data_IF_075882707079
#
_entry.id   IF_075882707079
#
_cell.length_a   1.000
_cell.length_b   1.000
_cell.length_c   1.000
_cell.angle_alpha   90.00
_cell.angle_beta   90.00
_cell.angle_gamma   90.00
#
_symmetry.space_group_name_H-M   'P 1'
#
loop_
_entity.id
_entity.type
_entity.pdbx_description
1 polymer ?
#
# COMPACT_ATOMS: atom_id res chain seq x y z
N UNK A 1 -28.29 31.45 -18.30
CA UNK A 1 -27.22 30.71 -18.15
C UNK A 1 -26.02 30.34 -16.95
N UNK A 2 -26.66 29.08 -16.46
CA UNK A 2 -26.32 28.81 -14.88
C UNK A 2 -24.59 28.59 -14.76
N UNK A 3 -23.90 29.13 -14.46
CA UNK A 3 -22.01 29.14 -13.97
C UNK A 3 -22.22 27.25 -13.25
N UNK A 4 -22.48 25.98 -13.84
CA UNK A 4 -21.55 25.17 -13.37
C UNK A 4 -20.39 25.54 -12.05
N UNK A 5 -20.14 25.71 -10.83
CA UNK A 5 -18.99 25.70 -10.27
C UNK A 5 -18.21 24.13 -10.21
N UNK A 6 -17.62 23.91 -11.28
CA UNK A 6 -17.07 22.67 -11.15
C UNK A 6 -15.64 22.91 -9.40
N UNK A 7 -16.35 22.90 -8.44
CA UNK A 7 -15.42 22.40 -7.22
C UNK A 7 -14.45 21.90 -7.35
N UNK A 8 -13.27 21.74 -7.96
CA UNK A 8 -12.37 20.74 -8.32
C UNK A 8 -11.84 20.63 -6.99
N UNK A 9 -12.25 19.79 -6.04
CA UNK A 9 -12.29 19.14 -4.99
C UNK A 9 -10.91 18.43 -4.63
N UNK A 10 -9.74 19.44 -3.91
CA UNK A 10 -8.43 19.03 -3.92
C UNK A 10 -8.22 17.67 -3.41
N UNK A 11 -8.48 16.77 -4.26
CA UNK A 11 -8.12 14.92 -4.00
C UNK A 11 -7.17 15.24 -2.98
N UNK A 12 -6.51 15.89 -2.43
CA UNK A 12 -5.03 16.13 -1.55
C UNK A 12 -5.77 16.13 0.00
N UNK A 13 -7.03 16.83 -0.09
CA UNK A 13 -7.49 17.07 0.58
C UNK A 13 -8.43 15.86 1.49
N UNK A 14 -8.65 15.22 0.95
CA UNK A 14 -9.74 14.17 1.37
C UNK A 14 -9.35 12.52 1.39
N UNK A 15 -7.87 12.28 0.87
CA UNK A 15 -6.58 11.29 0.56
C UNK A 15 -5.71 11.01 1.09
N UNK A 16 -5.40 10.15 2.46
CA UNK A 16 -3.97 9.94 2.11
C UNK A 16 -3.28 9.03 1.82
N UNK A 17 -1.91 9.03 1.53
CA UNK A 17 -1.23 8.42 0.71
C UNK A 17 0.09 7.08 2.30
N UNK A 18 -0.57 5.79 2.53
CA UNK A 18 0.59 5.51 3.43
C UNK A 18 1.58 4.64 2.67
N UNK A 19 2.67 4.74 2.85
CA UNK A 19 3.78 3.83 2.52
C UNK A 19 3.96 2.58 3.47
N UNK A 20 4.37 1.34 2.74
CA UNK A 20 4.61 0.11 3.19
C UNK A 20 5.38 -0.49 2.95
N UNK A 21 6.63 -0.76 3.43
CA UNK A 21 7.76 -1.43 2.98
C UNK A 21 7.34 -3.18 3.12
N UNK A 22 7.48 -4.14 2.52
CA UNK A 22 7.07 -5.53 2.05
C UNK A 22 8.36 -6.52 1.79
N UNK A 23 8.73 -7.54 2.12
CA UNK A 23 10.20 -8.04 1.76
C UNK A 23 9.25 -9.40 0.74
N UNK A 24 10.00 -9.30 -0.50
CA UNK A 24 10.12 -10.55 -0.99
C UNK A 24 11.64 -11.41 -1.14
N UNK A 25 10.67 -12.66 -1.15
CA UNK A 25 12.45 -13.85 -0.55
C UNK A 25 11.74 -14.50 -2.39
N UNK A 26 12.98 -14.57 -2.87
CA UNK A 26 13.00 -15.44 -4.06
C UNK A 26 14.04 -16.58 -4.52
N UNK A 27 13.42 -17.56 -4.59
CA UNK A 27 14.37 -19.05 -4.72
C UNK A 27 13.66 -19.12 -6.64
N UNK A 28 15.23 -19.14 -7.52
CA UNK A 28 14.85 -20.23 -8.54
C UNK A 28 13.86 -19.22 -9.50
N UNK A 29 14.19 -17.67 -9.25
CA UNK A 29 13.07 -16.78 -9.74
C UNK A 29 11.46 -17.23 -9.41
N UNK A 30 11.21 -17.46 -8.60
CA UNK A 30 9.90 -17.76 -7.81
C UNK A 30 9.89 -17.27 -6.49
N UNK A 31 8.99 -16.44 -6.56
CA UNK A 31 8.25 -15.59 -5.30
C UNK A 31 8.04 -16.82 -4.24
N UNK A 32 8.88 -17.01 -3.13
CA UNK A 32 8.34 -18.05 -1.97
C UNK A 32 7.99 -16.95 -0.88
N UNK A 33 8.10 -15.90 -0.60
CA UNK A 33 7.60 -15.49 1.02
C UNK A 33 6.99 -14.05 0.62
N UNK A 34 6.16 -13.69 1.28
CA UNK A 34 6.03 -12.08 1.48
C UNK A 34 5.67 -11.22 2.38
N UNK A 35 6.56 -11.03 3.10
CA UNK A 35 6.27 -10.28 4.61
C UNK A 35 6.23 -8.92 4.48
N UNK A 36 5.52 -8.70 5.38
CA UNK A 36 5.06 -7.03 5.85
C UNK A 36 6.31 -6.49 6.91
N UNK A 37 7.17 -5.68 6.09
CA UNK A 37 7.95 -5.39 7.18
C UNK A 37 7.78 -4.12 8.11
N UNK A 38 7.20 -2.92 7.70
CA UNK A 38 6.55 -1.77 8.51
C UNK A 38 5.92 -0.96 7.35
N UNK A 39 4.49 -0.43 8.25
CA UNK A 39 3.81 0.58 7.93
C UNK A 39 3.80 1.96 8.13
N UNK A 40 4.36 2.79 7.35
CA UNK A 40 4.55 4.37 7.90
C UNK A 40 3.68 4.53 8.20
N UNK A 41 2.80 4.48 9.35
CA UNK A 41 1.33 5.25 9.37
C UNK A 41 1.78 5.22 11.14
N UNK A 42 1.98 6.78 11.72
CA UNK A 42 2.10 7.01 13.55
C UNK A 42 1.01 7.05 14.06
N UNK A 43 -0.30 7.07 13.23
CA UNK A 43 -1.53 7.80 13.81
C UNK A 43 -2.39 6.68 13.53
N UNK A 44 -2.07 6.05 12.95
CA UNK A 44 -3.32 4.55 12.78
C UNK A 44 -2.73 3.45 13.95
N UNK A 45 -4.27 3.69 14.00
CA UNK A 45 -4.71 2.24 15.34
C UNK A 45 -4.02 0.89 14.47
N UNK A 46 -3.87 0.21 15.88
CA UNK A 46 -3.66 -1.35 15.28
C UNK A 46 -4.54 -2.12 13.93
N UNK A 47 -5.75 -2.02 13.77
CA UNK A 47 -6.63 -2.86 13.51
C UNK A 47 -6.23 -1.76 12.13
N UNK A 48 -6.15 -0.36 11.91
CA UNK A 48 -6.18 -0.05 10.64
C UNK A 48 -4.80 -0.20 10.06
N UNK A 49 -3.55 -0.42 10.49
CA UNK A 49 -2.17 -0.77 10.24
C UNK A 49 -2.12 -2.42 10.30
N UNK A 50 -3.02 -2.77 10.70
CA UNK A 50 -3.02 -4.02 9.80
C UNK A 50 -3.58 -4.59 8.58
N UNK A 51 -4.65 -3.69 8.87
CA UNK A 51 -5.91 -3.31 7.29
C UNK A 51 -4.47 -3.08 5.92
N UNK A 52 -4.01 -2.34 6.24
CA UNK A 52 -3.13 -1.51 5.45
C UNK A 52 -2.07 -2.38 4.89
N UNK A 53 -1.37 -3.12 5.95
CA UNK A 53 -0.28 -4.16 6.12
C UNK A 53 -0.16 -4.97 4.86
N UNK A 54 -1.48 -5.79 5.27
CA UNK A 54 -2.52 -6.64 4.99
C UNK A 54 -2.56 -6.48 2.40
N UNK A 55 -3.21 -4.64 2.67
CA UNK A 55 -3.29 -4.38 1.59
C UNK A 55 -1.70 -4.49 0.92
N UNK A 56 -0.98 -4.12 1.37
CA UNK A 56 -0.08 -4.32 1.04
C UNK A 56 1.36 -5.29 0.86
N UNK A 57 1.05 -6.44 1.11
CA UNK A 57 1.49 -7.72 1.23
C UNK A 57 0.22 -8.26 -0.35
N UNK A 58 -0.48 -8.11 -0.63
CA UNK A 58 -1.74 -7.79 -1.55
C UNK A 58 -1.09 -7.03 -2.89
N UNK A 59 -0.31 -6.02 -2.46
CA UNK A 59 -0.27 -5.57 -3.72
C UNK A 59 1.54 -6.07 -4.34
N UNK A 60 2.45 -5.93 -3.09
CA UNK A 60 3.55 -6.92 -3.49
C UNK A 60 3.22 -8.16 -4.01
N UNK A 61 2.10 -9.03 -3.50
CA UNK A 61 1.92 -10.25 -4.53
C UNK A 61 1.66 -10.01 -5.94
N UNK A 62 0.76 -9.14 -6.26
CA UNK A 62 0.71 -8.90 -7.72
C UNK A 62 1.94 -8.36 -8.40
N UNK A 63 2.40 -7.80 -7.44
CA UNK A 63 3.90 -6.95 -8.44
C UNK A 63 5.08 -7.88 -8.17
N UNK A 64 4.86 -8.89 -7.78
CA UNK A 64 6.30 -9.76 -7.50
C UNK A 64 6.89 -10.45 -8.78
N UNK A 65 6.22 -10.47 -9.92
CA UNK A 65 6.65 -10.99 -11.32
C UNK A 65 6.84 -9.44 -12.23
N UNK A 66 6.58 -8.19 -11.77
CA UNK A 66 7.18 -7.11 -12.69
C UNK A 66 8.42 -7.03 -12.80
N UNK A 67 8.54 -6.82 -14.10
CA UNK A 67 10.67 -6.87 -14.70
C UNK A 67 11.40 -6.16 -13.37
N UNK A 68 10.78 -5.17 -12.85
CA UNK A 68 11.65 -4.40 -11.92
C UNK A 68 11.59 -4.84 -10.70
N UNK A 69 11.27 -6.09 -10.45
CA UNK A 69 10.99 -6.87 -9.07
C UNK A 69 11.31 -8.34 -9.26
N UNK A 70 11.52 -8.75 -10.00
CA UNK A 70 12.23 -10.18 -10.25
C UNK A 70 13.68 -9.94 -9.78
N UNK A 71 13.91 -11.71 -9.25
CA UNK A 71 15.33 -11.91 -8.83
C UNK A 71 15.57 -13.26 -8.98
N UNK A 72 16.38 -13.54 -8.88
CA UNK A 72 16.51 -15.08 -9.17
C UNK A 72 17.10 -15.54 -8.02
N UNK A 73 17.75 -15.29 -7.00
CA UNK A 73 17.86 -15.63 -5.86
C UNK A 73 18.11 -14.17 -5.06
N UNK A 74 17.77 -14.52 -3.74
CA UNK A 74 17.60 -13.56 -2.53
C UNK A 74 16.22 -12.81 -2.00
N UNK A 75 16.66 -11.46 -0.90
CA UNK A 75 15.43 -10.71 -0.90
C UNK A 75 15.35 -9.38 -1.58
N UNK A 76 14.19 -9.02 -1.54
CA UNK A 76 13.96 -7.30 -2.55
C UNK A 76 13.05 -7.29 -1.61
N UNK A 77 13.39 -5.86 -1.18
CA UNK A 77 12.16 -4.71 -0.56
C UNK A 77 11.40 -3.98 -1.53
N UNK A 78 10.25 -4.26 -1.13
CA UNK A 78 9.25 -3.13 -1.99
C UNK A 78 8.68 -2.06 -0.63
N UNK A 79 8.47 -0.72 -1.51
CA UNK A 79 7.67 0.38 -1.00
C UNK A 79 6.67 0.25 -1.79
N UNK A 80 5.68 -0.09 -0.99
CA UNK A 80 3.78 -0.15 -1.46
C UNK A 80 3.71 1.17 -1.01
N UNK A 81 2.90 1.59 -1.99
CA UNK A 81 2.14 3.76 -1.86
C UNK A 81 0.74 2.62 -1.95
N UNK A 82 0.06 3.19 -0.94
CA UNK A 82 -1.40 3.06 -0.73
C UNK A 82 -1.87 4.16 -0.53
N UNK A 83 -3.26 4.76 -1.70
CA UNK A 83 -4.06 5.58 -1.42
C UNK A 83 -5.24 5.82 -0.96
N UNK A 84 -5.78 5.97 0.56
CA UNK A 84 -6.97 5.63 1.05
C UNK A 84 -7.69 6.81 1.36
N UNK A 85 -8.81 7.11 1.02
CA UNK A 85 -10.16 8.30 2.10
C UNK A 85 -9.72 8.27 3.42
N UNK A 86 -9.51 9.34 3.19
CA UNK A 86 -9.75 9.86 4.95
C UNK A 86 -10.83 8.78 5.65
N UNK A 87 -12.07 9.45 5.52
CA UNK A 87 -13.07 8.92 5.63
C UNK A 87 -13.44 6.98 5.78
N UNK A 88 -12.47 6.49 5.12
CA UNK A 88 -12.63 4.68 4.70
C UNK A 88 -11.52 4.27 5.53
N UNK A 89 -10.14 5.22 5.62
CA UNK A 89 -9.54 5.01 7.01
C UNK A 89 -10.15 4.99 8.34
N UNK A 90 -10.80 6.46 8.74
CA UNK A 90 -11.75 6.36 10.20
C UNK A 90 -12.72 5.58 10.52
N UNK A 91 -13.18 4.90 8.79
CA UNK A 91 -14.41 3.46 9.19
C UNK A 91 -13.42 2.24 9.32
N UNK A 92 -12.54 2.12 9.45
CA UNK A 92 -11.72 1.01 9.72
C UNK A 92 -11.76 0.98 11.47
N UNK A 93 -12.56 0.18 11.92
CA UNK A 93 -12.76 0.46 13.43
C UNK A 93 -12.27 -0.98 14.32
N UNK A 94 -11.95 -1.14 15.14
CA UNK A 94 -11.29 -2.51 15.71
C UNK A 94 -12.57 -3.57 15.84
#
# INVERSE_FOLDING_TARGET
>A
MVPYLCKAQSYRQDSLQIKSYTLIEYRNNEAKEITLLKVLCDYCSEAQSKAIGDEAVRRSYNDRYNPENRMKDGQKRLAVIIRIAKTDLAAIKE
#
